data_IF_069209708055
#
_entry.id   IF_069209708055
#
_cell.length_a   1.000
_cell.length_b   1.000
_cell.length_c   1.000
_cell.angle_alpha   90.00
_cell.angle_beta   90.00
_cell.angle_gamma   90.00
#
_symmetry.space_group_name_H-M   'P 1'
#
loop_
_entity.id
_entity.type
_entity.pdbx_description
1 polymer ?
#
# COMPACT_ATOMS: atom_id res chain seq x y z
N UNK A 1 -6.25 17.77 -23.71
CA UNK A 1 -5.14 16.67 -23.05
C UNK A 1 -5.02 16.66 -22.09
N UNK A 2 -5.90 16.60 -20.83
CA UNK A 2 -6.19 15.94 -19.06
C UNK A 2 -7.50 15.13 -19.78
N UNK A 3 -8.17 15.53 -20.61
CA UNK A 3 -9.10 14.48 -20.98
C UNK A 3 -8.59 12.85 -21.76
N UNK A 4 -7.80 12.61 -22.35
CA UNK A 4 -7.12 11.92 -22.96
C UNK A 4 -7.37 10.17 -21.35
N UNK A 5 -7.50 9.09 -22.26
CA UNK A 5 -7.36 7.72 -20.90
C UNK A 5 -6.53 7.57 -20.79
N UNK A 6 -4.94 7.51 -22.07
CA UNK A 6 -3.83 7.06 -21.70
C UNK A 6 -3.30 8.26 -20.90
N UNK A 7 -3.41 9.55 -20.91
CA UNK A 7 -2.37 10.46 -19.94
C UNK A 7 -2.98 10.15 -18.48
N UNK A 8 -4.33 10.18 -18.25
CA UNK A 8 -5.00 9.50 -16.77
C UNK A 8 -4.46 8.61 -16.44
N UNK A 9 -4.12 7.75 -17.37
CA UNK A 9 -3.75 6.10 -16.58
C UNK A 9 -1.45 6.30 -16.19
N UNK A 10 -0.80 7.30 -16.88
CA UNK A 10 0.48 7.63 -16.91
C UNK A 10 0.45 8.54 -15.80
N UNK A 11 -0.48 9.57 -15.29
CA UNK A 11 -0.90 9.82 -13.93
C UNK A 11 -1.19 9.04 -13.32
N UNK A 12 -1.93 8.27 -12.87
CA UNK A 12 -1.78 7.41 -12.10
C UNK A 12 -0.85 6.73 -11.48
N UNK A 13 -0.46 6.11 -12.94
CA UNK A 13 0.84 5.57 -12.51
C UNK A 13 2.20 6.13 -11.84
N UNK A 14 2.29 7.38 -12.27
CA UNK A 14 3.49 8.45 -11.57
C UNK A 14 2.94 8.95 -10.07
N UNK A 15 1.60 9.03 -10.05
CA UNK A 15 1.41 9.72 -8.68
C UNK A 15 1.34 8.37 -7.44
N UNK A 16 0.94 7.13 -7.78
CA UNK A 16 1.20 5.71 -7.45
C UNK A 16 2.63 5.53 -7.21
N UNK A 17 3.21 5.97 -7.94
CA UNK A 17 5.40 5.36 -7.85
C UNK A 17 5.23 6.70 -7.10
N UNK A 18 4.95 8.08 -7.43
CA UNK A 18 5.92 8.62 -6.32
C UNK A 18 5.63 8.60 -5.30
N UNK A 19 3.88 8.93 -4.90
CA UNK A 19 3.38 8.75 -3.36
C UNK A 19 4.12 7.55 -2.37
N UNK A 20 4.20 6.25 -2.75
CA UNK A 20 4.31 5.13 -2.28
C UNK A 20 5.75 4.98 -2.23
N UNK A 21 6.69 5.75 -3.24
CA UNK A 21 8.49 6.77 -2.98
C UNK A 21 8.32 7.85 -1.76
N UNK A 22 7.33 8.51 -1.98
CA UNK A 22 7.55 9.45 -0.71
C UNK A 22 7.36 9.24 0.76
N UNK A 23 6.48 8.08 0.48
CA UNK A 23 5.99 7.03 2.19
C UNK A 23 7.46 6.72 2.28
N UNK A 24 7.83 5.82 1.74
CA UNK A 24 8.83 5.02 1.81
C UNK A 24 10.37 5.89 2.35
N UNK A 25 10.51 6.95 1.69
CA UNK A 25 11.85 7.63 1.65
C UNK A 25 11.72 8.43 3.10
N UNK A 26 10.43 8.92 3.50
CA UNK A 26 10.35 9.65 4.94
C UNK A 26 10.06 8.55 5.90
N UNK A 27 9.62 7.28 5.97
CA UNK A 27 9.38 6.08 6.86
C UNK A 27 10.82 5.83 7.06
N UNK A 28 12.11 5.68 6.32
CA UNK A 28 13.01 5.13 5.99
C UNK A 28 14.08 6.58 6.82
N UNK A 29 13.55 7.65 6.76
CA UNK A 29 14.46 9.42 7.25
C UNK A 29 14.19 9.31 8.33
N UNK A 30 12.88 8.75 8.87
CA UNK A 30 12.34 8.78 10.26
C UNK A 30 12.90 6.88 11.18
N UNK A 31 13.43 6.07 10.27
CA UNK A 31 13.53 5.44 10.91
C UNK A 31 14.86 5.39 11.66
N UNK A 32 16.24 6.26 10.79
CA UNK A 32 17.13 6.32 10.79
C UNK A 32 17.29 7.84 12.26
N UNK A 33 16.26 8.36 12.75
CA UNK A 33 16.63 9.41 13.85
C UNK A 33 15.58 8.84 14.72
N UNK A 34 15.00 7.60 15.27
CA UNK A 34 14.43 7.19 16.44
C UNK A 34 12.93 7.27 16.57
N UNK A 35 12.65 7.11 17.73
CA UNK A 35 11.41 6.64 17.97
C UNK A 35 10.44 8.24 17.74
N UNK A 36 11.00 9.39 18.05
CA UNK A 36 10.37 10.93 17.91
C UNK A 36 10.38 11.06 16.37
N UNK A 37 11.27 10.96 15.99
CA UNK A 37 11.30 11.20 14.26
C UNK A 37 10.35 10.16 13.81
N UNK A 38 9.83 9.06 13.93
CA UNK A 38 9.11 8.68 13.59
C UNK A 38 7.36 9.03 13.69
N UNK A 39 7.43 9.65 15.63
CA UNK A 39 5.82 10.44 15.80
C UNK A 39 5.85 11.21 14.86
N UNK A 40 7.00 12.02 14.49
CA UNK A 40 6.55 13.89 14.05
C UNK A 40 6.56 13.27 12.48
N UNK A 41 6.75 12.45 11.68
CA UNK A 41 6.98 12.16 10.69
C UNK A 41 5.23 11.74 10.55
N UNK A 42 4.58 11.03 10.96
CA UNK A 42 3.07 10.28 11.29
C UNK A 42 2.36 12.07 11.28
N UNK A 43 2.63 12.86 12.53
CA UNK A 43 2.15 14.26 12.43
C UNK A 43 2.41 14.94 11.26
N UNK A 44 3.54 15.06 11.31
CA UNK A 44 3.60 16.65 9.96
C UNK A 44 2.72 15.55 8.63
N UNK A 45 2.34 14.41 8.32
CA UNK A 45 1.10 14.02 6.95
C UNK A 45 -0.37 14.49 7.84
N UNK A 46 -0.65 14.70 8.86
CA UNK A 46 -1.56 15.30 9.38
C UNK A 46 -2.60 16.65 8.45
N UNK A 47 -2.17 16.88 7.86
CA UNK A 47 -1.93 18.03 6.83
C UNK A 47 -2.78 17.83 5.39
N UNK A 48 -1.99 16.56 4.90
CA UNK A 48 -2.17 15.50 3.68
C UNK A 48 -3.64 15.07 4.02
N UNK A 49 -3.64 14.32 5.49
CA UNK A 49 -5.07 13.53 5.38
C UNK A 49 -5.80 14.70 5.54
N UNK A 50 -5.94 15.92 6.44
CA UNK A 50 -6.92 17.14 6.15
C UNK A 50 -7.35 17.73 4.26
N UNK A 51 -6.27 17.26 4.03
CA UNK A 51 -6.29 18.39 2.50
C UNK A 51 -7.16 17.15 1.77
N UNK A 52 -6.86 16.12 2.16
CA UNK A 52 -7.36 14.58 1.59
C UNK A 52 -9.43 14.58 1.74
N UNK A 53 -9.26 14.99 3.25
CA UNK A 53 -10.89 15.04 3.34
C UNK A 53 -11.65 16.24 2.96
N UNK A 54 -10.73 17.35 3.12
CA UNK A 54 -11.74 18.29 2.41
C UNK A 54 -11.70 18.22 0.55
N UNK A 55 -10.93 17.35 0.03
CA UNK A 55 -10.29 17.45 -1.60
C UNK A 55 -11.59 16.65 -1.52
N UNK A 56 -11.75 15.45 -1.09
CA UNK A 56 -12.95 14.67 -1.39
C UNK A 56 -14.20 15.15 -1.15
N UNK A 57 -14.06 16.10 -0.32
CA UNK A 57 -15.57 16.69 0.14
C UNK A 57 -16.03 17.97 -0.87
N UNK A 58 -14.99 18.56 -1.48
CA UNK A 58 -15.16 19.35 -2.43
C UNK A 58 -15.20 18.88 -3.39
N UNK A 59 -15.04 18.07 -4.19
CA UNK A 59 -15.36 16.92 -5.41
C UNK A 59 -16.28 16.06 -5.75
N UNK A 60 -17.53 15.63 -4.42
CA UNK A 60 -18.41 15.21 -4.17
C UNK A 60 -19.73 15.67 -5.57
N UNK A 61 -19.63 16.77 -5.47
CA UNK A 61 -20.55 17.98 -6.21
C UNK A 61 -20.05 17.70 -7.30
N UNK A 62 -18.75 17.35 -7.73
CA UNK A 62 -17.95 17.93 -9.14
C UNK A 62 -18.09 17.33 -10.32
N UNK A 63 -18.94 17.06 -11.06
CA UNK A 63 -19.20 15.88 -12.40
C UNK A 63 -18.22 16.36 -13.31
N UNK A 64 -16.82 17.57 -13.26
CA UNK A 64 -16.03 17.48 -14.29
C UNK A 64 -14.44 17.13 -14.12
N UNK A 65 -14.31 17.47 -15.01
CA UNK A 65 -12.18 16.97 -15.22
C UNK A 65 -11.82 16.81 -13.86
N UNK A 66 -11.94 17.99 -13.33
CA UNK A 66 -11.29 18.72 -12.06
C UNK A 66 -12.03 17.40 -10.70
N UNK A 67 -13.48 17.36 -10.86
CA UNK A 67 -13.55 16.21 -9.52
C UNK A 67 -12.43 15.34 -9.89
N UNK A 68 -13.15 14.41 -11.25
CA UNK A 68 -12.23 13.03 -11.12
C UNK A 68 -10.92 12.88 -11.08
N UNK A 69 -10.07 14.24 -11.38
CA UNK A 69 -8.67 13.77 -10.65
C UNK A 69 -8.82 14.34 -9.65
N UNK A 70 -9.51 15.44 -8.34
CA UNK A 70 -9.32 15.98 -7.11
C UNK A 70 -9.55 15.05 -6.68
N UNK A 71 -10.59 14.14 -6.95
CA UNK A 71 -11.20 12.85 -6.12
C UNK A 71 -10.89 11.93 -6.14
N UNK A 72 -9.51 11.25 -7.35
CA UNK A 72 -8.87 10.34 -7.20
C UNK A 72 -7.25 10.67 -5.89
N UNK A 73 -6.99 11.93 -6.04
CA UNK A 73 -6.46 12.83 -5.40
C UNK A 73 -6.19 12.88 -3.59
N UNK A 74 -7.53 13.34 -3.90
CA UNK A 74 -7.88 13.00 -2.60
C UNK A 74 -7.99 11.38 -1.56
N UNK A 75 -8.41 10.92 -2.68
CA UNK A 75 -8.57 9.22 -2.05
C UNK A 75 -7.08 8.66 -1.26
N UNK A 76 -6.20 8.92 -2.54
CA UNK A 76 -4.86 9.03 -2.39
C UNK A 76 -4.01 9.90 -1.28
N UNK A 77 -4.48 10.56 -0.90
CA UNK A 77 -3.49 11.47 0.54
C UNK A 77 -4.59 10.99 1.23
N UNK A 78 -5.88 10.76 1.77
CA UNK A 78 -6.12 10.04 3.19
C UNK A 78 -5.58 8.76 2.90
N UNK A 79 -5.75 7.80 1.74
CA UNK A 79 -4.83 6.54 2.15
C UNK A 79 -3.19 6.26 2.33
N UNK A 80 -2.33 7.71 1.51
CA UNK A 80 -1.51 8.05 1.99
C UNK A 80 -0.83 8.21 3.19
N UNK A 81 -1.49 8.84 3.84
CA UNK A 81 -1.54 9.35 5.30
C UNK A 81 -1.57 8.07 6.43
N UNK A 82 -2.52 7.42 6.17
CA UNK A 82 -3.02 5.77 6.84
C UNK A 82 -1.73 5.24 6.90
N UNK A 83 -1.23 4.82 5.95
CA UNK A 83 0.00 4.01 5.38
C UNK A 83 1.01 4.68 5.67
N UNK A 84 1.10 6.00 5.79
CA UNK A 84 2.26 6.35 6.47
C UNK A 84 2.89 6.06 8.00
N UNK A 85 0.95 6.47 8.70
CA UNK A 85 0.83 6.21 10.46
C UNK A 85 0.93 4.99 10.29
N UNK A 86 0.82 3.64 10.08
CA UNK A 86 0.76 2.48 10.08
C UNK A 86 2.83 2.38 9.40
N UNK A 87 3.60 2.52 9.20
CA UNK A 87 4.40 2.17 8.39
C UNK A 87 5.41 3.13 9.71
N UNK A 88 5.33 3.86 10.36
CA UNK A 88 6.10 4.81 10.98
C UNK A 88 5.14 4.25 12.48
N UNK A 89 4.78 2.90 12.27
CA UNK A 89 4.63 2.30 14.05
C UNK A 89 3.64 2.94 14.93
N UNK A 90 2.90 3.54 14.39
CA UNK A 90 1.64 4.81 14.98
C UNK A 90 0.62 4.20 15.76
N UNK A 91 0.31 3.59 14.55
CA UNK A 91 -1.18 2.71 14.47
C UNK A 91 -0.68 1.65 14.47
N UNK A 92 -0.16 0.59 15.08
CA UNK A 92 -0.19 -0.40 15.50
C UNK A 92 -0.91 -0.71 16.54
N UNK A 93 -1.10 -2.64 16.51
CA UNK A 93 -2.29 -3.21 17.04
C UNK A 93 -1.52 -3.73 18.76
N UNK A 94 -2.10 -3.82 19.64
CA UNK A 94 -2.06 -3.70 21.11
C UNK A 94 -0.08 -4.85 21.38
N UNK A 95 -0.62 -5.75 20.57
CA UNK A 95 0.61 -6.46 20.55
C UNK A 95 2.05 -5.97 19.54
N UNK A 96 3.05 -5.47 21.00
CA UNK A 96 4.52 -5.34 20.10
C UNK A 96 5.15 -6.90 20.73
N UNK A 97 5.12 -7.95 20.82
CA UNK A 97 5.80 -8.54 21.19
C UNK A 97 6.16 -9.77 20.38
N UNK A 98 7.38 -10.15 20.08
CA UNK A 98 7.21 -11.72 18.80
C UNK A 98 6.71 -12.86 19.79
N UNK A 99 6.03 -13.29 18.24
CA UNK A 99 5.34 -14.69 18.61
C UNK A 99 6.06 -15.96 19.00
N UNK A 100 5.69 -16.51 19.89
CA UNK A 100 6.61 -17.14 20.87
C UNK A 100 6.58 -18.80 19.70
N UNK A 101 7.64 -19.46 19.96
CA UNK A 101 8.19 -20.61 18.70
C UNK A 101 7.07 -21.61 18.54
N UNK A 102 6.16 -21.91 19.62
CA UNK A 102 5.15 -22.95 18.96
C UNK A 102 3.54 -22.60 20.04
N UNK A 103 2.77 -22.29 19.00
CA UNK A 103 1.85 -21.59 18.77
C UNK A 103 0.55 -22.19 17.92
N UNK A 104 -0.10 -22.66 18.10
CA UNK A 104 -1.42 -23.04 17.07
C UNK A 104 -1.56 -22.13 16.01
N UNK A 105 -1.78 -22.61 14.40
CA UNK A 105 -1.81 -21.29 13.64
C UNK A 105 -2.70 -20.44 13.74
N UNK A 106 -3.97 -20.79 13.99
CA UNK A 106 -4.98 -19.86 14.57
C UNK A 106 -4.72 -18.71 15.75
N UNK A 107 -3.62 -19.28 16.65
CA UNK A 107 -3.62 -18.33 17.66
C UNK A 107 -2.71 -16.90 16.60
N UNK A 108 -1.61 -17.71 16.07
CA UNK A 108 -1.06 -16.82 15.82
C UNK A 108 -1.62 -15.55 14.68
N UNK A 109 -2.35 -16.53 13.77
CA UNK A 109 -3.15 -15.39 12.89
C UNK A 109 -3.84 -14.20 13.94
N UNK A 110 -4.22 -14.22 14.94
CA UNK A 110 -5.26 -13.78 15.68
C UNK A 110 -4.25 -13.19 16.60
N UNK A 111 -2.98 -13.23 16.98
CA UNK A 111 -2.01 -12.54 17.37
C UNK A 111 -1.14 -11.37 16.21
N UNK A 112 -0.82 -11.65 14.99
CA UNK A 112 -0.35 -11.32 13.94
C UNK A 112 -1.74 -10.54 13.88
N UNK A 113 -3.09 -10.60 13.93
CA UNK A 113 -4.00 -9.59 13.31
C UNK A 113 -3.71 -8.35 14.82
N UNK A 114 -3.72 -8.81 15.99
CA UNK A 114 -3.77 -8.16 17.10
C UNK A 114 -2.36 -7.00 16.95
N UNK A 115 -0.95 -7.47 16.16
CA UNK A 115 -0.36 -6.19 15.98
C UNK A 115 -0.68 -5.39 14.50
N UNK A 116 -1.62 -5.63 14.03
CA UNK A 116 -2.36 -4.79 12.69
C UNK A 116 -3.83 -3.77 13.03
N UNK A 117 -4.18 -4.41 13.90
CA UNK A 117 -5.80 -3.96 14.57
C UNK A 117 -5.89 -2.79 14.03
N UNK A 118 -5.11 -2.03 14.85
CA UNK A 118 -5.80 -0.46 15.10
C UNK A 118 -5.97 -0.03 13.49
N UNK A 119 -4.93 -0.22 12.92
CA UNK A 119 -4.91 0.37 11.50
C UNK A 119 -5.89 -0.36 10.65
N UNK A 120 -6.31 -1.77 10.64
CA UNK A 120 -7.50 -2.26 10.31
C UNK A 120 -8.70 -1.50 10.51
N UNK A 121 -9.06 -1.13 11.86
CA UNK A 121 -10.01 -0.34 12.10
C UNK A 121 -9.89 1.10 11.58
N UNK A 122 -9.07 1.57 11.49
CA UNK A 122 -8.71 3.03 10.82
C UNK A 122 -9.22 2.59 9.78
N UNK A 123 -8.67 2.07 8.40
CA UNK A 123 -8.73 2.15 7.68
C UNK A 123 -10.26 1.39 6.87
N UNK A 124 -11.37 0.22 7.75
CA UNK A 124 -12.76 0.64 7.68
C UNK A 124 -13.31 1.41 8.27
N UNK A 125 -12.70 2.28 8.85
CA UNK A 125 -13.62 3.51 9.71
C UNK A 125 -14.01 4.52 8.26
N UNK A 126 -12.13 4.39 7.80
CA UNK A 126 -12.20 5.58 6.61
C UNK A 126 -12.83 5.47 5.42
N UNK A 127 -13.22 3.77 5.11
CA UNK A 127 -13.94 3.60 4.02
C UNK A 127 -15.59 3.40 4.15
N UNK A 128 -15.84 3.30 5.86
CA UNK A 128 -17.64 3.68 5.63
C UNK A 128 -17.62 5.00 5.55
N UNK A 129 -16.95 5.96 6.11
CA UNK A 129 -17.16 7.17 6.23
C UNK A 129 -16.94 7.64 4.75
N UNK A 130 -15.90 7.56 3.82
CA UNK A 130 -16.29 7.65 2.26
C UNK A 130 -17.48 7.16 2.07
N UNK A 131 -17.84 5.64 2.18
CA UNK A 131 -19.28 5.21 1.43
C UNK A 131 -20.08 6.48 1.92
N UNK A 132 -20.58 6.41 3.22
CA UNK A 132 -21.88 7.30 3.77
C UNK A 132 -21.79 8.47 2.86
N UNK A 133 -20.95 9.37 2.94
CA UNK A 133 -20.51 10.48 2.03
C UNK A 133 -20.57 10.96 1.14
N UNK A 134 -20.00 9.58 0.18
CA UNK A 134 -19.89 9.48 -1.02
C UNK A 134 -20.69 8.63 -2.07
N UNK A 135 -22.31 7.67 -1.61
CA UNK A 135 -22.19 6.97 -2.08
C UNK A 135 -23.83 7.52 -3.05
N UNK A 136 -24.21 8.28 -2.72
CA UNK A 136 -25.11 9.41 -3.73
C UNK A 136 -24.54 10.43 -4.62
N UNK A 137 -23.16 10.94 -4.74
CA UNK A 137 -22.30 11.89 -5.52
C UNK A 137 -22.47 11.99 -6.65
N UNK A 138 -22.45 12.86 -7.32
CA UNK A 138 -22.18 12.68 -8.73
C UNK A 138 -20.67 12.38 -9.09
N UNK A 139 -19.70 12.76 -8.20
CA UNK A 139 -18.42 11.96 -8.56
C UNK A 139 -18.26 10.91 -7.52
N UNK A 140 -18.49 9.85 -8.00
CA UNK A 140 -17.54 8.38 -7.38
C UNK A 140 -16.49 8.01 -7.19
N UNK A 141 -15.13 8.86 -8.33
CA UNK A 141 -14.38 8.60 -8.56
C UNK A 141 -13.47 8.06 -7.55
N UNK A 142 -13.62 9.25 -6.43
CA UNK A 142 -12.59 9.10 -5.24
C UNK A 142 -13.08 7.93 -4.19
N UNK A 143 -14.34 7.64 -4.34
CA UNK A 143 -14.99 6.26 -3.64
C UNK A 143 -14.52 5.01 -3.85
N UNK A 144 -14.60 4.95 -5.14
CA UNK A 144 -14.54 3.38 -6.38
C UNK A 144 -12.63 3.43 -5.88
N UNK A 145 -11.87 4.55 -5.78
CA UNK A 145 -10.17 4.82 -6.14
C UNK A 145 -10.33 4.24 -4.48
N UNK A 146 -10.72 4.48 -3.60
CA UNK A 146 -10.33 4.46 -1.97
C UNK A 146 -10.78 2.67 -1.80
N UNK A 147 -12.19 2.23 -2.47
CA UNK A 147 -12.56 1.07 -2.25
C UNK A 147 -11.27 0.22 -3.02
N UNK A 148 -10.75 0.48 -4.07
CA UNK A 148 -10.03 -0.55 -5.06
C UNK A 148 -8.58 -0.65 -4.09
N UNK A 149 -8.04 0.29 -3.12
CA UNK A 149 -7.44 0.41 -2.67
C UNK A 149 -7.43 -0.41 -1.28
N UNK A 150 -8.26 -0.85 -0.53
CA UNK A 150 -8.59 -1.39 0.52
C UNK A 150 -8.87 -2.51 0.25
N UNK A 151 -9.59 -3.00 -0.98
CA UNK A 151 -9.69 -4.80 -1.17
C UNK A 151 -8.62 -5.28 -1.46
N UNK A 152 -7.48 -4.40 -2.56
CA UNK A 152 -6.43 -4.74 -2.66
C UNK A 152 -5.16 -4.78 -1.73
N UNK A 153 -5.31 -3.91 -0.86
CA UNK A 153 -4.73 -3.81 0.38
C UNK A 153 -4.79 -5.01 1.03
N UNK A 154 -6.59 -5.46 1.95
CA UNK A 154 -6.83 -6.89 2.53
C UNK A 154 -6.62 -7.74 2.01
N UNK A 155 -6.80 -8.12 0.52
CA UNK A 155 -5.95 -8.96 -0.51
C UNK A 155 -4.56 -9.25 -0.73
N UNK A 156 -3.87 -8.37 -0.41
CA UNK A 156 -2.38 -8.19 -0.23
C UNK A 156 -2.02 -8.74 0.89
N UNK A 157 -2.91 -8.07 2.21
CA UNK A 157 -2.35 -8.98 3.44
C UNK A 157 -2.73 -10.31 3.98
N UNK A 158 -3.45 -11.01 2.95
CA UNK A 158 -4.36 -12.16 3.53
C UNK A 158 -3.50 -13.04 2.62
N UNK A 159 -2.60 -12.47 1.73
CA UNK A 159 -2.02 -13.56 0.63
C UNK A 159 -0.80 -13.48 1.70
N UNK A 160 0.08 -12.90 2.13
CA UNK A 160 1.16 -12.70 2.81
C UNK A 160 0.96 -13.23 3.97
N UNK A 161 -0.03 -13.26 4.88
CA UNK A 161 -0.39 -14.25 6.06
C UNK A 161 -0.73 -15.68 6.04
N UNK A 162 -1.28 -16.29 4.22
CA UNK A 162 -1.61 -17.40 4.34
C UNK A 162 -0.06 -18.26 3.74
N UNK A 163 0.79 -17.10 3.40
CA UNK A 163 1.94 -17.40 3.10
C UNK A 163 2.49 -17.13 1.25
N UNK A 164 2.85 -16.65 1.02
CA UNK A 164 3.61 -16.39 -0.42
C UNK A 164 5.62 -16.63 -0.39
N UNK A 165 5.82 -17.12 -1.54
CA UNK A 165 7.05 -17.75 -1.69
C UNK A 165 8.52 -16.52 -1.27
N UNK A 166 8.11 -15.19 -1.57
CA UNK A 166 9.38 -14.18 -1.07
C UNK A 166 8.45 -13.29 -0.08
N UNK A 167 8.55 -13.20 1.18
CA UNK A 167 9.20 -12.14 1.73
C UNK A 167 9.30 -10.69 1.31
N UNK A 168 9.10 -9.68 1.29
CA UNK A 168 9.96 -8.59 1.00
C UNK A 168 10.70 -7.46 2.26
N UNK A 169 11.33 -8.57 3.12
CA UNK A 169 12.01 -8.05 4.64
C UNK A 169 12.68 -6.24 4.43
N UNK A 170 12.96 -6.55 2.77
CA UNK A 170 13.72 -5.02 3.22
C UNK A 170 13.41 -3.90 2.97
N UNK A 171 12.14 -3.96 2.73
CA UNK A 171 10.92 -2.61 2.68
C UNK A 171 10.43 -2.20 3.76
N UNK A 172 10.08 -3.32 4.77
CA UNK A 172 9.61 -3.36 6.15
C UNK A 172 10.73 -2.54 6.77
N UNK A 173 10.29 -1.13 7.45
CA UNK A 173 10.67 -0.28 8.47
C UNK A 173 11.33 -1.29 9.73
N UNK A 174 12.30 -1.06 10.46
CA UNK A 174 12.35 -1.80 11.71
C UNK A 174 11.13 -1.28 12.63
N UNK A 175 10.70 -0.38 12.82
CA UNK A 175 9.22 -0.74 13.20
C UNK A 175 8.43 -1.81 13.37
N UNK A 176 8.62 -2.40 12.41
CA UNK A 176 7.47 -3.66 11.75
C UNK A 176 8.46 -4.59 11.23
N UNK A 177 9.85 -4.57 12.04
CA UNK A 177 10.53 -5.74 11.72
C UNK A 177 10.49 -7.22 12.53
N UNK A 178 9.56 -6.82 13.33
CA UNK A 178 8.37 -8.20 14.42
C UNK A 178 7.63 -8.59 13.47
N UNK A 179 6.92 -8.38 12.27
CA UNK A 179 6.30 -8.99 11.91
C UNK A 179 6.58 -10.25 11.03
N UNK A 180 7.76 -10.28 10.06
CA UNK A 180 8.17 -11.41 9.43
C UNK A 180 8.48 -12.62 10.08
N UNK A 181 8.57 -12.46 11.48
CA UNK A 181 8.98 -13.40 12.05
C UNK A 181 6.99 -14.32 12.62
N UNK A 182 6.03 -13.95 12.54
CA UNK A 182 4.76 -14.07 12.02
C UNK A 182 4.23 -14.88 10.95
N UNK A 183 4.81 -14.50 9.48
CA UNK A 183 4.85 -14.71 8.95
C UNK A 183 5.52 -16.28 7.79
N UNK A 184 4.37 -17.09 7.12
CA UNK A 184 5.01 -18.43 6.94
C UNK A 184 5.42 -18.02 5.20
N UNK A 185 6.85 -18.90 5.08
CA UNK A 185 7.15 -19.23 3.92
C UNK A 185 6.77 -19.83 3.10
N UNK A 186 5.83 -19.89 2.32
CA UNK A 186 4.74 -20.98 1.56
C UNK A 186 4.51 -21.40 0.52
N UNK A 187 4.96 -21.96 -0.42
CA UNK A 187 4.77 -22.22 -1.35
C UNK A 187 3.24 -22.77 -1.62
N UNK A 188 2.55 -21.14 -2.38
CA UNK A 188 1.87 -21.07 -3.40
C UNK A 188 0.08 -21.46 -2.88
N UNK A 189 -0.76 -19.96 -1.95
CA UNK A 189 -1.62 -20.11 -1.53
C UNK A 189 -3.03 -20.34 -2.34
N UNK A 190 -4.06 -20.74 -2.34
CA UNK A 190 -5.48 -21.10 -2.89
C UNK A 190 -5.99 -19.81 -3.12
N UNK A 191 -5.89 -18.81 -2.14
CA UNK A 191 -6.18 -16.94 -2.45
C UNK A 191 -5.67 -16.49 -3.07
N UNK A 192 -4.19 -16.72 -3.58
CA UNK A 192 -3.69 -16.25 -4.91
C UNK A 192 -4.47 -16.03 -6.45
N UNK A 193 -5.10 -17.19 -6.73
CA UNK A 193 -5.69 -17.21 -8.09
C UNK A 193 -6.78 -16.53 -7.92
N UNK A 194 -7.13 -16.96 -6.50
CA UNK A 194 -8.83 -15.81 -6.29
C UNK A 194 -8.62 -14.41 -6.23
N UNK A 195 -7.23 -14.23 -5.49
CA UNK A 195 -7.23 -12.71 -5.52
C UNK A 195 -6.99 -12.35 -6.75
N UNK A 196 -6.02 -12.59 -8.14
CA UNK A 196 -6.04 -12.74 -8.95
C UNK A 196 -6.89 -12.63 -10.34
N UNK A 197 -7.77 -13.53 -9.52
CA UNK A 197 -8.85 -13.66 -10.84
C UNK A 197 -9.81 -12.07 -10.46
N UNK A 198 -10.28 -12.09 -9.67
CA UNK A 198 -11.14 -10.92 -8.56
C UNK A 198 -10.09 -9.15 -9.22
N UNK A 199 -9.18 -9.29 -9.13
CA UNK A 199 -8.60 -8.25 -9.78
C UNK A 199 -8.62 -7.90 -10.66
N UNK A 200 -7.98 -8.97 -12.05
CA UNK A 200 -8.48 -9.41 -13.30
C UNK A 200 -10.14 -8.79 -13.95
N UNK A 201 -10.89 -9.24 -13.00
CA UNK A 201 -11.95 -9.20 -13.70
C UNK A 201 -12.77 -7.83 -13.06
N UNK A 202 -12.14 -6.76 -12.14
CA UNK A 202 -12.42 -5.99 -11.78
C UNK A 202 -12.07 -4.63 -12.48
N UNK A 203 -10.49 -5.28 -13.32
CA UNK A 203 -9.84 -4.07 -14.15
C UNK A 203 -10.63 -4.49 -15.26
N UNK A 204 -11.42 -5.97 -15.85
CA UNK A 204 -12.09 -5.59 -17.14
C UNK A 204 -12.89 -4.76 -17.11
N UNK A 205 -13.73 -5.04 -16.24
CA UNK A 205 -15.20 -3.89 -15.88
C UNK A 205 -14.70 -2.68 -15.67
N UNK A 206 -13.79 -2.46 -15.32
CA UNK A 206 -12.89 -1.10 -15.42
C UNK A 206 -13.19 -0.37 -16.72
N UNK A 207 -12.57 -1.42 -17.80
CA UNK A 207 -11.93 -1.59 -18.97
C UNK A 207 -13.01 -1.47 -19.66
N UNK A 208 -14.01 -2.08 -19.55
CA UNK A 208 -15.59 -2.19 -20.88
C UNK A 208 -16.10 -0.93 -19.96
N UNK A 209 -16.63 -0.33 -18.88
CA UNK A 209 -16.97 1.23 -18.39
C UNK A 209 -16.24 2.38 -19.62
N UNK A 210 -15.48 2.09 -19.46
CA UNK A 210 -14.40 2.83 -19.92
C UNK A 210 -14.51 2.99 -21.75
N UNK A 211 -14.96 2.01 -22.22
CA UNK A 211 -15.07 2.14 -23.37
C UNK A 211 -17.09 2.52 -23.82
N UNK A 212 -17.73 1.96 -22.79
CA UNK A 212 -19.10 1.96 -22.72
C UNK A 212 -19.57 3.52 -22.97
N UNK A 213 -19.08 4.21 -21.98
CA UNK A 213 -19.36 5.55 -21.07
C UNK A 213 -19.23 6.36 -22.01
N UNK A 214 -20.35 7.24 -21.90
CA UNK A 214 -20.29 8.74 -22.90
C UNK A 214 -20.00 9.65 -21.79
N UNK A 215 -18.92 10.22 -22.63
CA UNK A 215 -18.45 11.38 -21.77
C UNK A 215 -16.49 11.68 -21.36
N UNK A 216 -16.10 12.72 -21.46
CA UNK A 216 -14.46 12.50 -21.30
C UNK A 216 -14.17 12.82 -19.91
N UNK A 217 -15.08 13.33 -18.80
CA UNK A 217 -14.67 12.83 -17.06
C UNK A 217 -14.63 11.47 -16.96
N UNK A 218 -16.05 10.99 -17.35
CA UNK A 218 -16.15 9.55 -16.55
C UNK A 218 -15.37 8.66 -17.51
N UNK A 219 -15.00 8.58 -18.76
CA UNK A 219 -14.21 7.97 -19.21
C UNK A 219 -12.58 8.31 -18.51
N UNK A 220 -12.21 9.30 -18.05
CA UNK A 220 -10.95 9.64 -17.65
C UNK A 220 -10.85 9.16 -15.96
N UNK A 221 -12.06 9.00 -15.28
CA UNK A 221 -12.07 7.97 -14.13
C UNK A 221 -11.95 6.88 -13.94
N UNK A 222 -13.10 6.03 -15.05
CA UNK A 222 -12.57 4.57 -15.15
C UNK A 222 -11.19 4.55 -15.66
N UNK A 223 -10.41 5.21 -16.35
CA UNK A 223 -9.00 4.77 -16.60
C UNK A 223 -7.66 4.58 -15.88
N UNK A 224 -8.43 5.53 -14.59
CA UNK A 224 -7.80 5.86 -13.30
C UNK A 224 -8.22 4.25 -12.67
N UNK A 225 -8.82 4.04 -12.12
CA UNK A 225 -9.27 2.86 -11.77
C UNK A 225 -8.70 2.17 -12.59
N UNK A 226 -8.88 1.65 -13.83
CA UNK A 226 -8.40 0.87 -14.33
C UNK A 226 -6.68 0.82 -14.15
N UNK A 227 -6.08 1.99 -14.41
CA UNK A 227 -4.98 2.02 -14.25
C UNK A 227 -4.49 1.45 -12.62
N UNK A 228 -4.93 2.00 -11.80
CA UNK A 228 -5.10 1.51 -10.55
C UNK A 228 -4.98 -0.02 -10.40
N UNK A 229 -5.96 -0.22 -10.40
CA UNK A 229 -6.49 -1.68 -10.71
C UNK A 229 -5.51 -2.93 -11.25
N UNK A 230 -4.57 -2.41 -12.35
CA UNK A 230 -3.86 -2.92 -13.05
C UNK A 230 -2.16 -3.09 -12.55
N UNK A 231 -2.37 -1.58 -11.26
CA UNK A 231 -0.74 -1.95 -10.37
C UNK A 231 -1.11 -2.52 -9.61
N UNK A 232 -2.24 -2.83 -8.34
CA UNK A 232 -2.43 -3.52 -7.67
C UNK A 232 -2.60 -4.86 -8.11
N UNK A 233 -2.94 -5.59 -9.26
CA UNK A 233 -2.48 -6.72 -9.98
C UNK A 233 -0.99 -7.08 -10.24
N UNK A 234 -0.56 -5.76 -10.82
CA UNK A 234 1.19 -5.95 -10.90
C UNK A 234 1.77 -6.41 -9.67
N UNK A 235 1.29 -5.87 -8.36
CA UNK A 235 1.99 -5.76 -6.89
C UNK A 235 1.53 -7.44 -6.74
N UNK A 236 0.60 -8.08 -6.87
CA UNK A 236 0.11 -9.27 -6.54
C UNK A 236 0.76 -10.09 -7.42
N UNK A 237 1.29 -10.11 -8.59
CA UNK A 237 2.04 -10.88 -9.30
C UNK A 237 3.33 -10.73 -8.67
N UNK A 238 3.86 -8.99 -9.06
CA UNK A 238 4.87 -9.49 -7.88
C UNK A 238 5.46 -10.05 -6.69
N UNK A 239 4.31 -10.52 -5.76
CA UNK A 239 4.65 -10.97 -5.04
C UNK A 239 5.00 -12.21 -4.72
N UNK A 240 4.39 -13.22 -6.07
CA UNK A 240 4.72 -14.51 -6.94
C UNK A 240 5.87 -14.95 -6.98
N UNK A 241 6.15 -14.14 -7.94
CA UNK A 241 7.33 -13.97 -9.43
C UNK A 241 8.64 -13.78 -8.22
N UNK A 242 9.71 -14.33 -8.50
CA UNK A 242 11.27 -14.47 -7.86
C UNK A 242 11.63 -13.27 -9.15
N UNK A 243 10.90 -12.26 -9.08
CA UNK A 243 11.70 -10.99 -9.04
C UNK A 243 12.49 -9.93 -8.25
N UNK A 244 13.70 -9.85 -8.68
CA UNK A 244 14.67 -8.65 -7.89
C UNK A 244 13.73 -7.21 -7.95
N UNK A 245 12.84 -6.65 -7.48
CA UNK A 245 12.31 -5.98 -7.39
C UNK A 245 13.25 -4.70 -6.41
N UNK A 246 14.32 -5.07 -5.72
CA UNK A 246 15.33 -4.57 -5.72
C UNK A 246 15.76 -3.55 -6.28
N UNK A 247 15.82 -4.27 -7.66
CA UNK A 247 16.57 -3.28 -8.98
C UNK A 247 15.15 -2.18 -9.43
N UNK A 248 14.26 -1.66 -9.22
CA UNK A 248 13.20 -1.17 -9.42
C UNK A 248 13.37 -0.14 -7.96
N UNK A 249 13.50 -0.81 -6.79
CA UNK A 249 13.71 0.76 -5.80
C UNK A 249 15.35 0.84 -5.60
N UNK A 250 16.64 0.35 -6.05
CA UNK A 250 18.10 0.21 -6.18
C UNK A 250 18.55 1.84 -5.68
N UNK A 251 17.64 2.98 -6.29
CA UNK A 251 17.80 3.88 -6.42
C UNK A 251 17.66 4.83 -4.84
N UNK A 252 16.64 3.82 -4.28
CA UNK A 252 16.34 4.40 -2.61
C UNK A 252 16.67 3.61 -1.89
N UNK A 253 17.35 2.22 -2.11
CA UNK A 253 18.46 1.64 -1.08
C UNK A 253 19.34 2.30 -0.76
N UNK A 254 20.23 2.52 0.81
CA UNK A 254 21.14 2.89 0.97
C UNK A 254 22.12 1.62 0.19
N UNK A 255 23.13 2.48 -0.60
CA UNK A 255 24.49 1.22 -0.56
C UNK A 255 24.70 0.01 0.28
N UNK A 256 24.51 -0.94 0.16
CA UNK A 256 24.78 -2.01 1.03
C UNK A 256 26.29 -1.97 1.83
N UNK A 257 25.84 -2.09 2.76
CA UNK A 257 27.35 -1.65 4.24
C UNK A 257 28.23 -2.77 3.16
N UNK A 258 29.94 -1.91 2.96
CA UNK A 258 30.43 -3.38 2.57
C UNK A 258 30.19 -4.22 4.10
N UNK A 259 30.13 -5.37 3.90
CA UNK A 259 30.46 -6.58 4.70
C UNK A 259 32.09 -6.21 5.13
N UNK A 260 32.59 -5.82 6.35
CA UNK A 260 34.14 -6.02 6.54
C UNK A 260 34.26 -7.10 6.65
N UNK A 261 34.86 -7.71 6.17
CA UNK A 261 35.58 -8.95 5.82
C UNK A 261 35.98 -9.18 7.36
N UNK A 262 35.67 -9.71 8.04
CA UNK A 262 36.71 -10.54 9.03
C UNK A 262 37.34 -11.02 8.84
N UNK A 263 38.69 -10.03 9.14
CA UNK A 263 40.24 -10.24 8.52
C UNK A 263 40.67 -10.83 10.23
N UNK A 264 40.59 -11.83 10.51
CA UNK A 264 40.47 -12.74 11.49
C UNK A 264 42.11 -12.57 11.10
N UNK A 265 43.18 -12.15 12.40
CA UNK A 265 44.54 -11.81 12.01
C UNK A 265 44.68 -13.54 11.83
N UNK A 266 45.57 -14.09 10.99
CA UNK A 266 45.69 -15.23 11.25
C UNK A 266 46.81 -15.54 11.99
N UNK A 267 46.59 -16.42 13.48
CA UNK A 267 47.04 -16.44 14.70
C UNK A 267 48.89 -16.87 14.26
N UNK A 268 49.62 -16.29 14.18
CA UNK A 268 50.98 -16.35 14.41
C UNK A 268 51.79 -17.26 14.92
N UNK A 269 51.21 -18.51 14.54
CA UNK A 269 51.99 -19.45 15.54
C UNK A 269 51.28 -21.19 14.47
N UNK A 270 52.10 -21.62 13.94
CA UNK A 270 52.43 -22.97 13.32
C UNK A 270 53.07 -23.76 12.30
N UNK A 271 54.67 -23.73 13.23
CA UNK A 271 55.88 -24.13 12.65
C UNK A 271 57.15 -23.30 11.73
#
# INVERSE_FOLDING_TARGET
>A
MLANPWIAALVALFVWWFSTGAILAAVKWSDRHGRRARFWCALAGLPVLGLGIWGYSVTLDQSGLGGVYGGFLAALAIWGWIELAFLTGMITGPNVHPCPAIVPEWERFVRAWGTIAHHEVLLVTALVSLIWTGHDAENTTGLWTFVVLFFARISAKLNLFLGVPKINTEFLPGALSHLPSHFRNARLNWLFPLSITALSFAAACWLERLYSVPGPAASVGFALLAALTLLALLEHWLMVLPLPDEKLWRWMLPAPEPKQKDLRPEDAHGL
#
